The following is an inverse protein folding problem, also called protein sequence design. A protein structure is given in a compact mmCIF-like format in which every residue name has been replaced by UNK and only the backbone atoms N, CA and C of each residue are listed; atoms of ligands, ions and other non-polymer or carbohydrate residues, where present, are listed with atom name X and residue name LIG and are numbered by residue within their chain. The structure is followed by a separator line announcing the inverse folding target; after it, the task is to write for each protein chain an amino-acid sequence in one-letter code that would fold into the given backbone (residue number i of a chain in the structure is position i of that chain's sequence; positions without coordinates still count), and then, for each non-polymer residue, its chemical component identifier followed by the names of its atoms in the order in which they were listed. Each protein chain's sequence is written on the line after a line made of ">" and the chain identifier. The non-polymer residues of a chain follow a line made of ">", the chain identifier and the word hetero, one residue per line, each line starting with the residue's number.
data_IF_102797312128
#
_entry.id   IF_102797312128
#
_cell.length_a   1.000
_cell.length_b   1.000
_cell.length_c   1.000
_cell.angle_alpha   90.00
_cell.angle_beta   90.00
_cell.angle_gamma   90.00
#
_symmetry.space_group_name_H-M   'P 1'
#
loop_
_entity.id
_entity.type
_entity.pdbx_description
1 polymer ?
#
# COMPACT_ATOMS: atom_id res chain seq x y z
N UNK A 1 -34.44 -6.65 58.41
CA UNK A 1 -34.92 -5.31 59.20
C UNK A 1 -34.27 -4.26 58.19
N UNK A 2 -35.70 -4.31 57.66
CA UNK A 2 -36.32 -2.71 57.05
C UNK A 2 -35.26 -2.30 56.57
N UNK A 3 -36.49 -2.03 54.98
CA UNK A 3 -37.30 -1.34 54.42
C UNK A 3 -36.96 0.26 53.90
N UNK A 4 -37.19 0.95 53.66
CA UNK A 4 -38.55 0.86 52.38
C UNK A 4 -37.81 1.86 51.20
N UNK A 5 -38.63 1.48 49.76
CA UNK A 5 -38.78 2.63 48.88
C UNK A 5 -39.75 4.02 49.52
N UNK A 6 -39.93 4.17 48.30
CA UNK A 6 -39.96 5.18 46.98
C UNK A 6 -40.45 6.84 46.97
N UNK A 7 -40.23 7.35 45.63
CA UNK A 7 -40.97 8.73 45.20
C UNK A 7 -40.37 8.57 43.89
N UNK A 8 -40.95 8.55 42.80
CA UNK A 8 -41.96 8.73 42.05
C UNK A 8 -42.50 10.56 41.99
N UNK A 9 -42.49 10.61 40.54
CA UNK A 9 -43.20 11.76 40.10
C UNK A 9 -42.26 12.51 39.11
N UNK A 10 -42.49 13.12 37.93
CA UNK A 10 -43.18 12.98 36.77
C UNK A 10 -43.65 13.82 35.75
N UNK A 11 -43.31 14.16 34.33
CA UNK A 11 -43.39 15.41 33.81
C UNK A 11 -43.33 15.20 32.31
N UNK A 12 -44.14 14.38 31.45
CA UNK A 12 -44.53 14.38 30.12
C UNK A 12 -44.63 16.55 29.70
N UNK A 13 -43.75 16.36 29.04
CA UNK A 13 -44.86 17.67 27.81
C UNK A 13 -44.55 17.40 26.49
N UNK A 14 -45.41 17.27 25.68
CA UNK A 14 -45.65 16.96 24.15
C UNK A 14 -45.77 18.41 23.55
N UNK A 15 -45.11 19.09 22.90
CA UNK A 15 -46.02 20.08 21.96
C UNK A 15 -44.91 19.83 20.64
N UNK A 16 -45.69 19.55 19.57
CA UNK A 16 -47.10 19.64 18.59
C UNK A 16 -46.18 20.76 17.44
N UNK A 17 -45.55 20.06 16.56
CA UNK A 17 -46.39 20.61 14.85
C UNK A 17 -46.38 22.30 14.74
N UNK A 18 -45.39 22.94 13.95
CA UNK A 18 -45.87 23.86 12.79
C UNK A 18 -45.00 23.15 11.11
N UNK A 19 -46.15 23.02 10.20
CA UNK A 19 -45.67 22.60 8.73
C UNK A 19 -45.81 24.24 8.53
N UNK A 20 -44.98 24.32 7.68
CA UNK A 20 -45.63 25.43 6.76
C UNK A 20 -44.77 25.08 5.23
N UNK A 21 -45.93 24.90 4.42
CA UNK A 21 -45.53 25.03 3.11
C UNK A 21 -45.82 25.78 2.32
N UNK A 22 -44.79 26.53 1.18
CA UNK A 22 -44.92 27.50 0.65
C UNK A 22 -44.27 27.53 -0.79
N UNK A 23 -45.31 27.12 -2.14
CA UNK A 23 -44.99 26.99 -3.31
C UNK A 23 -45.56 28.31 -4.04
N UNK A 24 -44.54 28.96 -4.47
CA UNK A 24 -45.37 29.58 -6.02
C UNK A 24 -43.93 30.11 -6.25
N UNK A 25 -43.91 30.53 -7.69
CA UNK A 25 -45.11 29.99 -8.76
C UNK A 25 -43.74 30.91 -10.34
N UNK A 26 -43.86 30.06 -11.39
CA UNK A 26 -43.07 30.33 -12.58
C UNK A 26 -43.41 31.73 -13.12
N UNK A 27 -42.17 32.06 -13.61
CA UNK A 27 -42.40 33.24 -14.64
C UNK A 27 -41.18 32.76 -16.12
N UNK A 28 -41.77 32.32 -16.68
CA UNK A 28 -40.96 32.63 -17.92
C UNK A 28 -41.23 33.79 -18.80
N UNK A 29 -40.14 34.54 -19.28
CA UNK A 29 -39.51 35.36 -20.29
C UNK A 29 -38.89 34.95 -21.74
N UNK A 30 -39.40 34.65 -22.55
CA UNK A 30 -38.81 34.53 -24.06
C UNK A 30 -38.28 36.06 -24.22
N UNK A 31 -37.23 36.16 -24.97
CA UNK A 31 -37.01 37.02 -25.88
C UNK A 31 -36.05 36.54 -26.63
N UNK A 32 -36.55 36.65 -28.04
CA UNK A 32 -35.69 36.78 -29.37
C UNK A 32 -35.34 37.93 -29.80
N UNK A 33 -34.19 38.02 -29.92
CA UNK A 33 -33.92 39.33 -31.16
C UNK A 33 -32.75 39.08 -32.08
N UNK A 34 -33.19 38.74 -33.30
CA UNK A 34 -32.12 38.53 -34.27
C UNK A 34 -31.29 39.53 -34.64
N UNK A 35 -29.99 39.39 -35.01
CA UNK A 35 -28.64 40.08 -35.84
C UNK A 35 -28.53 41.53 -36.10
N UNK A 36 -27.73 41.48 -37.02
CA UNK A 36 -26.51 41.13 -37.36
C UNK A 36 -25.00 41.88 -37.38
N UNK A 37 -23.77 40.74 -37.81
CA UNK A 37 -23.05 41.07 -38.09
C UNK A 37 -21.80 42.61 -37.84
N UNK A 38 -20.94 42.02 -37.38
CA UNK A 38 -19.65 43.30 -37.86
C UNK A 38 -18.44 42.27 -36.44
N UNK A 39 -17.21 42.35 -38.01
CA UNK A 39 -16.04 41.86 -37.72
C UNK A 39 -15.00 42.39 -36.32
N UNK A 40 -14.16 41.55 -36.58
CA UNK A 40 -12.72 41.57 -35.71
C UNK A 40 -12.46 42.71 -34.68
N UNK A 41 -11.92 42.13 -33.56
CA UNK A 41 -10.23 42.31 -32.92
C UNK A 41 -9.82 41.23 -32.14
N UNK A 42 -8.52 41.15 -32.49
CA UNK A 42 -7.42 39.91 -31.75
C UNK A 42 -7.33 40.72 -30.27
N UNK A 43 -7.93 39.74 -29.63
CA UNK A 43 -7.81 39.55 -28.31
C UNK A 43 -6.83 38.65 -27.87
N UNK A 44 -5.35 38.46 -27.52
CA UNK A 44 -4.48 37.70 -26.78
C UNK A 44 -5.22 37.66 -25.43
N UNK A 45 -5.90 36.15 -24.89
CA UNK A 45 -6.31 36.13 -23.95
C UNK A 45 -5.79 34.75 -23.18
N UNK A 46 -4.53 34.53 -22.88
CA UNK A 46 -4.19 33.06 -22.17
C UNK A 46 -4.93 32.74 -21.48
N UNK A 47 -6.22 32.06 -21.71
CA UNK A 47 -6.41 30.71 -20.48
C UNK A 47 -6.69 29.23 -21.10
N UNK A 48 -6.02 28.98 -20.50
CA UNK A 48 -5.92 27.31 -21.26
C UNK A 48 -7.47 27.04 -21.26
N UNK A 49 -8.27 27.03 -22.24
CA UNK A 49 -9.21 26.33 -22.53
C UNK A 49 -9.17 25.03 -22.23
N UNK A 50 -9.29 24.22 -21.14
CA UNK A 50 -9.47 22.52 -21.07
C UNK A 50 -11.02 22.17 -21.21
N UNK A 51 -11.73 22.79 -22.02
CA UNK A 51 -13.08 22.31 -22.47
C UNK A 51 -13.16 22.12 -23.60
N UNK A 52 -12.47 21.66 -24.41
CA UNK A 52 -12.44 20.55 -25.63
C UNK A 52 -12.84 19.81 -25.41
N UNK A 53 -13.43 18.80 -26.49
CA UNK A 53 -14.66 18.10 -26.65
C UNK A 53 -13.57 16.49 -26.27
N UNK A 54 -14.69 16.14 -25.04
CA UNK A 54 -13.30 15.02 -24.64
C UNK A 54 -13.40 14.05 -25.43
N UNK A 55 -11.95 13.89 -25.70
CA UNK A 55 -11.30 13.42 -27.09
C UNK A 55 -11.16 11.78 -26.22
N UNK A 56 -11.09 11.57 -25.58
CA UNK A 56 -11.21 10.39 -24.61
C UNK A 56 -12.47 9.22 -25.48
N UNK A 57 -12.02 8.41 -26.25
CA UNK A 57 -12.93 7.31 -26.86
C UNK A 57 -13.13 6.29 -25.91
N UNK A 58 -11.92 6.45 -24.98
CA UNK A 58 -11.92 4.76 -24.25
C UNK A 58 -11.31 5.45 -23.13
N UNK A 59 -11.54 5.29 -21.20
CA UNK A 59 -10.98 5.29 -20.69
C UNK A 59 -11.00 4.25 -19.41
N UNK A 60 -9.89 3.57 -18.97
CA UNK A 60 -9.82 2.38 -17.94
C UNK A 60 -9.58 3.39 -16.59
N UNK A 61 -9.87 2.33 -15.59
CA UNK A 61 -10.14 3.05 -14.41
C UNK A 61 -8.71 1.66 -14.25
N UNK A 62 -7.42 2.34 -13.84
CA UNK A 62 -6.77 1.64 -13.17
C UNK A 62 -6.17 1.46 -12.19
N UNK A 63 -6.66 0.54 -10.97
CA UNK A 63 -6.79 0.52 -9.45
C UNK A 63 -5.68 -0.26 -8.92
N UNK A 64 -4.30 0.43 -8.08
CA UNK A 64 -3.33 -0.20 -7.79
C UNK A 64 -3.88 -1.72 -7.18
N UNK A 65 -3.08 -2.45 -7.23
CA UNK A 65 -3.17 -4.03 -7.06
C UNK A 65 -3.12 -4.16 -5.40
N UNK A 66 -3.83 -4.76 -4.72
CA UNK A 66 -4.03 -4.31 -3.27
C UNK A 66 -2.71 -5.19 -3.04
N UNK A 67 -2.21 -4.62 -1.74
CA UNK A 67 -0.93 -5.06 -1.30
C UNK A 67 -1.35 -5.51 0.00
N UNK A 68 -0.90 -6.80 0.51
CA UNK A 68 -0.85 -8.02 1.59
C UNK A 68 0.59 -7.74 1.86
N UNK A 69 0.31 -7.38 3.43
CA UNK A 69 1.88 -7.43 4.08
C UNK A 69 1.92 -8.10 5.27
N UNK A 70 2.54 -9.10 5.72
CA UNK A 70 3.06 -10.11 6.56
C UNK A 70 4.23 -9.31 7.38
N UNK A 71 3.60 -8.86 8.66
CA UNK A 71 5.02 -8.46 9.39
C UNK A 71 5.52 -9.94 10.56
N UNK A 72 6.81 -10.49 10.07
CA UNK A 72 7.35 -10.82 10.64
C UNK A 72 8.13 -10.45 12.02
N UNK A 73 7.63 -10.56 13.13
CA UNK A 73 8.52 -9.90 14.27
C UNK A 73 9.11 -10.68 14.56
N UNK A 74 10.25 -9.95 14.85
CA UNK A 74 11.39 -10.64 16.04
C UNK A 74 10.92 -10.19 17.51
N UNK A 75 11.14 -10.99 18.64
CA UNK A 75 10.46 -11.02 19.93
C UNK A 75 11.60 -12.31 21.01
N UNK A 76 12.56 -12.21 20.26
CA UNK A 76 13.65 -12.62 20.51
C UNK A 76 14.14 -11.72 21.93
N UNK A 77 14.85 -12.57 22.81
CA UNK A 77 15.45 -11.41 24.22
C UNK A 77 15.99 -10.28 23.87
N UNK A 78 16.64 -10.27 22.90
CA UNK A 78 17.16 -9.41 22.47
C UNK A 78 16.56 -7.53 22.23
N UNK A 79 15.37 -7.84 21.86
CA UNK A 79 14.33 -7.09 21.14
C UNK A 79 13.91 -5.81 22.83
N UNK A 80 14.16 -6.78 24.15
CA UNK A 80 13.70 -5.93 25.14
C UNK A 80 14.77 -5.02 25.54
N UNK A 81 15.45 -4.87 24.73
CA UNK A 81 16.87 -4.11 25.20
C UNK A 81 16.18 -2.64 24.31
N UNK A 82 16.81 -1.47 25.06
CA UNK A 82 16.89 0.41 24.65
C UNK A 82 15.19 0.54 23.93
N UNK A 83 14.19 -0.07 24.82
CA UNK A 83 13.28 0.06 24.39
C UNK A 83 12.51 -0.44 22.84
N UNK A 84 13.31 -0.95 21.82
CA UNK A 84 12.89 -1.65 20.56
C UNK A 84 11.71 -2.38 20.38
N UNK A 85 11.13 -3.30 21.58
CA UNK A 85 9.97 -3.80 21.29
C UNK A 85 8.83 -2.78 21.70
N UNK A 86 8.82 -1.76 22.52
CA UNK A 86 7.79 -0.95 22.83
C UNK A 86 7.99 -0.29 21.93
N UNK A 87 8.60 0.51 20.74
CA UNK A 87 8.82 1.48 20.19
C UNK A 87 8.07 0.47 18.80
N UNK A 88 8.83 -0.45 18.97
CA UNK A 88 8.00 -1.20 17.27
C UNK A 88 6.39 -1.64 17.19
N UNK A 89 5.98 -1.68 18.65
CA UNK A 89 4.27 -1.63 19.32
C UNK A 89 3.77 -0.15 18.90
N UNK A 90 4.34 0.37 19.04
CA UNK A 90 4.00 1.95 19.05
C UNK A 90 3.95 2.06 17.53
N UNK A 91 4.62 1.86 16.86
CA UNK A 91 4.49 2.29 15.19
C UNK A 91 4.00 1.39 14.55
N UNK A 92 3.89 0.22 14.71
CA UNK A 92 3.00 -0.54 14.24
C UNK A 92 1.73 -0.63 14.84
N UNK A 93 1.53 0.09 15.94
CA UNK A 93 -0.24 0.62 16.51
C UNK A 93 -0.59 2.01 15.06
N UNK A 94 0.85 2.92 15.20
CA UNK A 94 0.16 4.16 14.79
C UNK A 94 0.15 4.00 12.93
N UNK A 95 1.16 2.84 12.47
CA UNK A 95 1.01 2.70 11.12
C UNK A 95 -0.65 2.02 10.86
N UNK A 96 -0.98 1.15 11.56
CA UNK A 96 -2.57 0.46 11.73
C UNK A 96 -4.08 1.77 11.80
N UNK A 97 -3.34 2.45 12.43
CA UNK A 97 -4.38 3.51 12.71
C UNK A 97 -4.79 4.56 11.95
N UNK A 98 -3.18 4.82 11.03
CA UNK A 98 -3.24 5.88 9.83
C UNK A 98 -4.11 5.45 8.27
N UNK A 99 -4.63 6.72 8.45
CA UNK A 99 -6.38 6.99 7.37
C UNK A 99 -5.46 5.81 5.98
N UNK A 100 -4.24 6.52 5.79
CA UNK A 100 -3.63 5.96 4.36
C UNK A 100 -3.11 4.68 4.57
N UNK A 101 -3.06 4.15 5.36
CA UNK A 101 -3.13 2.71 5.61
C UNK A 101 -4.24 1.71 4.76
N UNK A 102 -5.55 2.63 4.92
CA UNK A 102 -7.04 2.25 4.46
C UNK A 102 -6.86 0.95 3.26
N UNK A 103 -7.56 0.10 3.00
CA UNK A 103 -7.19 -1.05 2.16
C UNK A 103 -6.31 -2.09 1.75
N UNK A 104 -5.17 -1.23 2.87
CA UNK A 104 -3.95 -2.24 3.00
C UNK A 104 -4.42 -3.78 4.22
N UNK A 105 -4.25 -5.32 3.25
CA UNK A 105 -4.23 -6.62 4.00
C UNK A 105 -2.93 -6.47 4.91
N UNK A 106 -3.19 -6.72 6.16
CA UNK A 106 -2.03 -6.42 7.12
C UNK A 106 -2.37 -7.76 7.76
N UNK A 107 -1.27 -8.91 8.34
CA UNK A 107 -1.01 -10.01 9.10
C UNK A 107 0.19 -9.59 9.93
N UNK A 108 0.37 -10.65 11.24
CA UNK A 108 1.20 -10.63 11.69
C UNK A 108 2.22 -12.06 12.10
N UNK A 109 3.05 -12.50 12.27
CA UNK A 109 3.65 -13.62 12.76
C UNK A 109 4.89 -13.07 13.65
N UNK A 110 5.02 -13.99 14.47
CA UNK A 110 6.16 -13.44 15.21
C UNK A 110 7.21 -14.78 15.43
N UNK A 111 8.10 -15.06 15.82
CA UNK A 111 9.58 -15.64 16.22
C UNK A 111 10.41 -15.52 17.32
N UNK A 112 10.64 -16.13 17.99
CA UNK A 112 10.22 -17.51 18.22
C UNK A 112 9.15 -17.67 18.97
N UNK A 113 8.53 -18.87 18.48
CA UNK A 113 7.13 -19.21 18.79
C UNK A 113 8.14 -20.24 19.94
N UNK A 114 6.85 -20.82 20.90
CA UNK A 114 7.23 -21.81 21.73
C UNK A 114 7.75 -22.97 21.17
N UNK A 115 7.34 -23.91 19.73
CA UNK A 115 8.21 -24.68 19.57
C UNK A 115 9.56 -24.54 18.53
N UNK A 116 9.98 -24.07 18.91
CA UNK A 116 11.14 -22.94 18.13
C UNK A 116 11.45 -22.89 16.58
N UNK A 117 11.77 -24.68 16.53
CA UNK A 117 12.41 -25.00 15.00
C UNK A 117 11.29 -25.82 14.11
N UNK A 118 9.96 -25.78 14.98
CA UNK A 118 9.25 -26.32 14.12
C UNK A 118 8.24 -25.21 13.28
N UNK A 119 8.66 -25.84 11.56
CA UNK A 119 8.27 -24.58 10.28
C UNK A 119 6.91 -25.10 10.21
N UNK A 120 6.46 -25.85 10.70
CA UNK A 120 4.24 -25.92 10.78
C UNK A 120 4.17 -25.19 11.70
N UNK A 121 4.58 -24.51 12.60
CA UNK A 121 4.24 -23.92 14.09
C UNK A 121 3.74 -22.53 13.22
N UNK A 122 5.05 -21.70 12.45
CA UNK A 122 5.50 -20.27 11.80
C UNK A 122 4.17 -20.80 10.18
N UNK A 123 3.94 -21.24 10.12
CA UNK A 123 2.48 -21.51 9.00
C UNK A 123 1.13 -20.89 8.89
N UNK A 124 1.17 -20.66 10.72
CA UNK A 124 0.16 -19.93 11.04
C UNK A 124 0.35 -18.83 11.54
N UNK A 125 0.10 -17.85 11.41
CA UNK A 125 0.13 -16.41 11.69
C UNK A 125 -0.55 -16.23 12.78
N UNK A 126 0.15 -15.73 13.36
CA UNK A 126 -0.69 -14.72 15.25
C UNK A 126 -1.87 -13.64 14.60
N UNK A 127 -1.45 -13.57 13.44
CA UNK A 127 -3.04 -12.62 12.96
C UNK A 127 -3.14 -12.70 11.89
N UNK A 128 -4.23 -13.24 11.00
CA UNK A 128 -4.36 -13.62 9.37
C UNK A 128 -4.34 -11.94 8.57
N UNK A 129 -3.81 -12.22 8.00
CA UNK A 129 -3.68 -10.91 6.46
C UNK A 129 -5.51 -10.65 6.79
N UNK A 130 -5.75 -9.65 7.15
CA UNK A 130 -7.22 -8.45 7.45
C UNK A 130 -6.78 -7.15 6.60
N UNK A 131 -8.08 -6.88 6.06
CA UNK A 131 -8.02 -5.78 5.47
C UNK A 131 -7.89 -4.59 6.05
N UNK A 132 -7.23 -3.28 6.50
CA UNK A 132 -7.38 -2.25 7.06
C UNK A 132 -8.07 -1.31 7.11
N UNK A 133 -8.98 -0.83 7.78
CA UNK A 133 -8.74 -0.77 9.47
C UNK A 133 -9.72 -1.56 10.25
N UNK A 134 -9.97 -2.34 9.08
CA UNK A 134 -10.78 -3.47 9.99
C UNK A 134 -9.91 -4.79 10.81
N UNK A 135 -9.21 -5.42 10.58
CA UNK A 135 -8.07 -5.70 11.21
C UNK A 135 -6.82 -4.99 12.24
N UNK A 136 -6.95 -4.06 12.17
CA UNK A 136 -6.51 -2.97 13.50
C UNK A 136 -6.16 -3.29 14.54
N UNK A 137 -7.55 -3.72 15.25
CA UNK A 137 -7.37 -3.81 16.60
C UNK A 137 -7.24 -5.53 17.05
N UNK A 138 -7.03 -6.18 16.01
CA UNK A 138 -6.61 -7.76 15.89
C UNK A 138 -4.90 -7.53 16.25
N UNK A 139 -4.62 -6.74 15.43
CA UNK A 139 -3.22 -6.48 15.06
C UNK A 139 -2.34 -6.37 16.56
N UNK A 140 -3.10 -4.70 16.91
CA UNK A 140 -2.78 -4.34 18.25
C UNK A 140 -2.96 -4.88 19.79
N UNK A 141 -3.64 -6.09 19.40
CA UNK A 141 -3.54 -6.75 20.87
C UNK A 141 -3.44 -7.85 20.63
N UNK A 142 -2.82 -8.64 19.71
CA UNK A 142 -2.06 -9.85 19.62
C UNK A 142 -0.51 -8.71 19.91
N UNK A 143 -0.18 -7.83 19.50
CA UNK A 143 1.12 -7.59 20.19
C UNK A 143 0.98 -7.15 21.96
N UNK A 144 0.08 -6.61 22.34
CA UNK A 144 0.03 -6.41 23.43
C UNK A 144 0.48 -7.43 24.47
N UNK A 145 -0.18 -8.98 24.14
CA UNK A 145 0.26 -10.06 24.70
C UNK A 145 1.79 -10.63 24.93
N UNK A 146 2.35 -10.44 23.26
CA UNK A 146 3.75 -10.84 23.32
C UNK A 146 4.43 -10.20 24.60
N UNK A 147 5.81 -11.05 24.51
CA UNK A 147 6.53 -11.31 25.88
C UNK A 147 8.03 -11.22 24.79
N UNK A 148 9.41 -10.76 25.27
CA UNK A 148 10.28 -11.18 24.64
C UNK A 148 10.81 -12.24 25.26
N UNK A 149 11.95 -13.26 24.21
CA UNK A 149 12.47 -14.17 24.91
C UNK A 149 12.94 -14.85 23.81
N UNK A 150 14.15 -15.99 23.89
CA UNK A 150 14.52 -17.02 23.27
C UNK A 150 15.60 -16.54 22.09
N UNK A 151 15.59 -17.14 21.33
CA UNK A 151 16.73 -17.27 20.82
C UNK A 151 16.25 -16.28 18.93
N UNK A 152 16.94 -16.41 17.90
CA UNK A 152 16.25 -15.94 16.79
C UNK A 152 16.40 -17.14 15.55
N UNK A 153 15.56 -18.25 15.67
CA UNK A 153 15.50 -19.41 14.58
C UNK A 153 14.91 -18.40 13.35
N UNK A 154 15.72 -17.77 13.11
CA UNK A 154 14.66 -17.03 11.60
C UNK A 154 14.14 -17.81 10.36
N UNK A 155 14.82 -19.29 10.28
CA UNK A 155 15.31 -20.22 8.74
C UNK A 155 14.08 -20.92 8.91
N UNK A 156 13.32 -21.80 9.87
CA UNK A 156 12.35 -22.38 10.34
C UNK A 156 11.07 -21.34 10.54
N UNK A 157 10.68 -19.66 10.73
CA UNK A 157 10.44 -18.95 10.65
C UNK A 157 10.01 -18.35 9.02
N UNK A 158 10.62 -18.09 8.28
CA UNK A 158 10.51 -18.06 7.09
C UNK A 158 10.30 -19.26 6.21
N UNK A 159 10.79 -20.66 6.29
CA UNK A 159 9.88 -22.02 5.70
C UNK A 159 8.50 -22.19 6.33
N UNK A 160 8.12 -21.49 7.16
CA UNK A 160 6.47 -21.80 7.72
C UNK A 160 5.53 -20.21 6.88
N UNK A 161 6.47 -19.26 7.24
CA UNK A 161 5.68 -17.98 6.68
C UNK A 161 5.35 -17.99 5.38
N UNK A 162 6.70 -18.25 4.40
CA UNK A 162 6.34 -18.36 2.97
C UNK A 162 5.40 -19.23 2.87
N UNK A 163 5.33 -20.40 3.16
CA UNK A 163 4.25 -21.41 2.92
C UNK A 163 2.49 -20.63 2.98
N UNK A 164 2.64 -19.69 3.85
CA UNK A 164 1.45 -19.55 4.37
C UNK A 164 1.38 -17.96 2.80
N UNK A 165 2.15 -17.34 3.04
CA UNK A 165 2.35 -16.26 2.01
C UNK A 165 2.18 -16.63 0.46
N UNK A 166 2.85 -18.20 -0.29
CA UNK A 166 2.69 -18.79 -1.41
C UNK A 166 1.07 -18.54 -1.53
N UNK A 167 0.64 -19.27 -0.48
CA UNK A 167 -0.82 -20.23 -0.61
C UNK A 167 -1.72 -18.97 -0.66
N UNK A 168 -1.22 -17.44 0.22
CA UNK A 168 -2.55 -16.30 -0.17
C UNK A 168 -1.99 -16.11 -1.23
N UNK A 169 -1.07 -15.66 -2.16
CA UNK A 169 -0.30 -15.17 -3.34
C UNK A 169 -1.48 -15.86 -4.40
N UNK A 170 -1.59 -17.28 -3.93
CA UNK A 170 -2.23 -18.00 -5.11
C UNK A 170 -3.81 -17.95 -5.04
N UNK A 171 -4.64 -18.14 -3.68
CA UNK A 171 -5.65 -17.16 -3.60
C UNK A 171 -6.00 -16.25 -4.09
N UNK A 172 -5.59 -14.96 -4.28
CA UNK A 172 -5.25 -13.91 -4.48
C UNK A 172 -4.26 -13.36 -5.82
N UNK A 173 -4.63 -13.44 -6.83
CA UNK A 173 -3.66 -13.35 -7.49
C UNK A 173 -3.59 -12.06 -7.96
N UNK A 174 -4.18 -11.80 -7.97
CA UNK A 174 -4.26 -9.66 -8.05
C UNK A 174 -3.78 -9.01 -6.82
N UNK A 175 -3.33 -9.42 -5.77
CA UNK A 175 -2.48 -9.20 -4.77
C UNK A 175 -1.18 -9.19 -5.11
N UNK A 176 -0.55 -8.06 -4.30
CA UNK A 176 0.53 -8.14 -4.14
C UNK A 176 1.04 -8.44 -2.79
N UNK A 177 1.86 -9.35 -2.69
CA UNK A 177 1.85 -10.09 -1.12
C UNK A 177 3.58 -9.83 -1.09
N UNK A 178 3.78 -9.42 0.54
CA UNK A 178 5.07 -9.35 0.70
C UNK A 178 5.19 -9.56 2.03
N UNK A 179 6.39 -9.97 2.49
CA UNK A 179 6.78 -9.92 3.86
C UNK A 179 7.65 -8.98 4.54
N UNK A 180 7.35 -8.52 5.65
CA UNK A 180 8.26 -7.63 6.39
C UNK A 180 8.73 -8.08 7.11
N UNK A 181 10.30 -8.66 7.38
CA UNK A 181 10.63 -8.85 8.55
C UNK A 181 11.46 -7.60 9.33
N UNK A 182 11.11 -7.60 10.58
CA UNK A 182 11.51 -6.81 11.37
C UNK A 182 12.50 -7.33 12.73
N UNK A 183 13.12 -7.31 12.60
CA UNK A 183 14.54 -7.97 13.55
C UNK A 183 15.59 -7.06 13.88
N UNK A 184 16.28 -7.44 15.10
CA UNK A 184 17.75 -6.27 15.83
C UNK A 184 18.54 -6.86 15.34
N UNK A 185 19.04 -8.59 14.80
CA UNK A 185 20.18 -9.28 14.78
C UNK A 185 19.77 -10.39 13.23
N UNK A 186 21.07 -10.92 13.37
CA UNK A 186 21.05 -12.17 12.51
C UNK A 186 20.35 -13.30 13.23
N UNK A 187 20.25 -14.67 12.51
CA UNK A 187 19.64 -15.83 13.62
C UNK A 187 21.14 -16.03 13.61
N UNK A 188 21.08 -16.30 15.25
CA UNK A 188 21.64 -17.30 16.36
C UNK A 188 21.50 -18.77 16.05
N UNK A 189 22.72 -19.37 17.16
CA UNK A 189 22.77 -20.68 16.88
C UNK A 189 21.34 -21.82 17.51
N UNK A 190 20.29 -20.91 17.61
CA UNK A 190 19.19 -21.71 17.61
C UNK A 190 18.70 -22.72 16.16
N UNK A 191 18.24 -23.76 16.60
CA UNK A 191 17.81 -24.29 15.13
C UNK A 191 19.34 -24.83 14.25
N UNK A 192 20.17 -24.91 14.99
CA UNK A 192 21.41 -25.41 13.90
C UNK A 192 21.20 -27.19 13.89
N UNK A 193 21.18 -27.33 14.99
CA UNK A 193 20.53 -28.95 14.05
C UNK A 193 19.08 -29.68 13.91
N UNK A 194 19.41 -28.42 12.74
CA UNK A 194 17.38 -29.00 11.95
C UNK A 194 16.83 -30.33 12.12
N UNK A 195 15.70 -30.72 12.19
CA UNK A 195 15.34 -31.87 12.42
C UNK A 195 15.63 -32.41 10.75
N UNK A 196 15.29 -33.61 10.90
CA UNK A 196 16.03 -34.34 9.28
C UNK A 196 14.84 -34.08 8.41
N UNK A 197 15.87 -33.06 7.17
CA UNK A 197 15.44 -32.85 5.95
C UNK A 197 14.77 -30.92 5.95
N UNK A 198 14.81 -29.99 7.09
CA UNK A 198 14.91 -28.78 7.31
C UNK A 198 16.54 -28.28 7.59
N UNK A 199 16.62 -27.07 6.90
CA UNK A 199 17.39 -26.41 7.12
C UNK A 199 17.95 -25.80 8.32
N UNK A 200 18.90 -26.40 8.14
CA UNK A 200 19.94 -24.97 9.28
C UNK A 200 19.50 -23.95 9.67
N UNK A 201 19.40 -22.99 10.69
CA UNK A 201 19.18 -21.84 10.96
C UNK A 201 20.45 -20.95 10.77
N UNK A 202 20.68 -20.20 9.18
CA UNK A 202 21.66 -19.14 9.30
C UNK A 202 21.34 -18.43 8.24
N UNK A 203 22.23 -17.19 8.29
CA UNK A 203 21.99 -16.06 7.35
C UNK A 203 21.87 -16.64 5.82
N UNK A 204 22.67 -17.32 5.00
CA UNK A 204 22.62 -17.55 4.23
C UNK A 204 21.34 -18.51 3.45
N UNK A 205 20.99 -19.66 4.84
CA UNK A 205 19.74 -20.42 4.32
C UNK A 205 18.05 -18.90 4.51
N UNK A 206 18.46 -18.49 5.48
CA UNK A 206 17.42 -16.81 5.55
C UNK A 206 17.44 -16.43 3.75
N UNK A 207 18.58 -16.05 3.47
CA UNK A 207 19.08 -15.54 2.27
C UNK A 207 18.39 -16.51 1.05
N UNK A 208 19.05 -17.29 0.86
CA UNK A 208 18.25 -18.28 0.34
C UNK A 208 16.65 -18.86 0.16
N UNK A 209 16.27 -18.75 1.01
CA UNK A 209 14.67 -18.70 1.15
C UNK A 209 13.70 -17.19 0.43
N UNK A 210 14.43 -16.06 1.11
CA UNK A 210 14.02 -14.98 0.27
C UNK A 210 14.09 -14.90 -0.92
N UNK A 211 15.06 -15.53 -1.71
CA UNK A 211 15.22 -16.04 -3.19
C UNK A 211 13.90 -16.43 -3.35
N UNK A 212 14.24 -17.66 -3.03
CA UNK A 212 13.27 -18.95 -3.51
C UNK A 212 11.59 -18.29 -3.42
N UNK A 213 11.25 -17.58 -2.97
CA UNK A 213 10.01 -16.69 -2.65
C UNK A 213 9.94 -15.63 -3.19
N UNK A 214 10.77 -14.80 -3.94
CA UNK A 214 11.00 -13.79 -4.63
C UNK A 214 10.76 -14.61 -6.28
N UNK A 215 11.65 -15.20 -6.41
CA UNK A 215 11.33 -15.98 -7.70
C UNK A 215 10.88 -17.41 -8.20
N UNK A 216 10.03 -17.62 -7.28
CA UNK A 216 8.17 -18.47 -7.47
C UNK A 216 7.46 -17.71 -8.42
N UNK A 217 6.36 -18.46 -8.66
CA UNK A 217 5.57 -17.87 -9.42
C UNK A 217 3.93 -18.72 -8.45
N UNK A 218 2.97 -17.48 -7.68
CA UNK A 218 3.10 -16.42 -7.77
C UNK A 218 4.75 -15.94 -6.66
N UNK A 219 5.35 -14.91 -6.88
CA UNK A 219 6.26 -14.47 -6.23
C UNK A 219 5.73 -13.78 -5.10
N UNK A 220 6.66 -13.73 -4.04
CA UNK A 220 6.82 -13.19 -2.41
C UNK A 220 7.94 -12.59 -2.37
N UNK A 221 7.80 -10.77 -1.96
CA UNK A 221 9.30 -10.21 -2.18
C UNK A 221 9.26 -10.32 -0.50
N UNK A 222 10.24 -9.85 -0.28
CA UNK A 222 11.20 -9.69 1.13
C UNK A 222 11.46 -8.54 1.53
N UNK A 223 11.07 -7.02 2.83
CA UNK A 223 11.51 -6.17 2.87
C UNK A 223 12.00 -6.55 4.45
N UNK A 224 13.30 -5.46 4.65
CA UNK A 224 13.36 -5.37 6.19
C UNK A 224 13.49 -4.58 6.98
N UNK A 225 12.96 -4.11 7.93
CA UNK A 225 13.54 -3.06 9.12
C UNK A 225 14.19 -3.72 10.29
N UNK A 226 15.20 -3.28 9.74
CA UNK A 226 16.25 -3.67 11.15
C UNK A 226 16.51 -2.53 12.37
N UNK A 227 16.35 -2.98 13.17
CA UNK A 227 15.73 -2.68 14.78
C UNK A 227 17.43 -2.36 15.27
N UNK A 228 18.53 -0.96 15.29
CA UNK A 228 19.29 -1.05 16.14
C UNK A 228 20.72 -1.57 15.01
N UNK A 229 21.95 -1.34 15.66
CA UNK A 229 23.47 -1.14 14.79
C UNK A 229 24.02 -2.40 14.27
N UNK A 230 23.56 -3.71 14.48
CA UNK A 230 24.24 -4.98 14.44
C UNK A 230 23.08 -5.77 13.45
N UNK A 231 22.57 -5.22 12.06
CA UNK A 231 21.30 -5.43 11.53
C UNK A 231 21.87 -5.13 10.01
N UNK A 232 23.01 -4.56 9.65
CA UNK A 232 23.34 -4.10 8.15
C UNK A 232 23.62 -5.64 7.22
N UNK A 233 23.95 -6.51 8.03
CA UNK A 233 23.89 -8.04 7.63
C UNK A 233 22.79 -8.36 7.13
N UNK A 234 21.66 -7.94 7.52
CA UNK A 234 20.22 -8.71 7.09
C UNK A 234 19.66 -7.91 5.73
N UNK A 235 20.83 -6.91 5.42
CA UNK A 235 20.51 -6.13 3.52
C UNK A 235 20.36 -7.68 2.87
N UNK A 236 21.07 -8.24 2.88
CA UNK A 236 21.31 -9.16 1.89
C UNK A 236 19.57 -10.36 1.42
N UNK A 237 19.07 -10.43 3.02
CA UNK A 237 17.66 -10.70 2.38
C UNK A 237 16.95 -10.05 1.61
N UNK A 238 17.26 -9.08 2.28
CA UNK A 238 15.96 -8.25 1.36
C UNK A 238 16.60 -7.75 -0.14
N UNK A 239 17.66 -7.55 -0.62
CA UNK A 239 18.35 -7.81 -1.52
C UNK A 239 17.78 -9.19 -2.29
N UNK A 240 17.78 -10.44 -1.96
CA UNK A 240 17.72 -11.64 -2.56
C UNK A 240 16.32 -11.63 -2.29
N UNK A 241 15.07 -11.01 -1.25
CA UNK A 241 14.23 -10.99 -1.83
C UNK A 241 13.30 -10.05 -2.83
N UNK A 242 14.37 -9.20 -3.12
CA UNK A 242 13.53 -8.38 -4.55
C UNK A 242 12.93 -6.92 -3.83
N UNK A 243 13.37 -6.99 -2.27
CA UNK A 243 12.89 -5.89 -1.66
C UNK A 243 13.95 -4.67 -0.55
N UNK A 244 13.55 -4.22 -0.18
CA UNK A 244 14.61 -3.04 0.02
C UNK A 244 15.43 -3.44 1.73
N UNK A 245 16.10 -3.21 2.29
CA UNK A 245 16.45 -3.23 3.86
C UNK A 245 16.09 -1.75 4.28
N UNK A 246 15.87 -1.29 5.42
CA UNK A 246 15.59 0.18 6.20
C UNK A 246 15.88 0.04 7.24
N UNK A 247 17.38 0.87 8.16
CA UNK A 247 18.01 0.25 9.02
C UNK A 247 17.15 1.80 10.28
N UNK A 248 16.94 1.06 11.12
CA UNK A 248 16.31 2.14 12.20
C UNK A 248 16.88 2.23 13.22
N UNK A 249 18.24 3.11 13.76
CA UNK A 249 18.81 3.65 15.20
C UNK A 249 18.09 4.03 16.03
N UNK A 250 18.60 3.09 17.05
CA UNK A 250 17.82 2.88 18.57
C UNK A 250 18.55 4.29 19.28
N UNK A 251 19.90 4.69 19.11
CA UNK A 251 19.91 6.39 19.80
C UNK A 251 18.84 7.46 19.10
N UNK A 252 17.53 7.64 18.20
CA UNK A 252 16.62 8.47 18.04
C UNK A 252 15.11 7.38 18.31
N UNK A 253 14.60 8.51 17.62
CA UNK A 253 13.13 8.04 17.91
C UNK A 253 13.29 6.82 16.86
N UNK A 254 12.77 5.61 17.79
CA UNK A 254 12.46 4.66 16.78
C UNK A 254 11.56 4.31 16.36
N UNK A 255 10.48 5.03 17.10
CA UNK A 255 9.24 4.67 16.98
C UNK A 255 9.07 5.21 15.26
N UNK A 256 9.10 6.36 15.10
CA UNK A 256 8.32 7.48 14.32
C UNK A 256 9.70 7.16 12.92
N UNK A 257 10.79 6.73 13.16
CA UNK A 257 12.00 5.68 12.19
C UNK A 257 11.27 4.88 11.38
N UNK A 258 10.53 3.91 12.47
CA UNK A 258 10.10 2.49 12.28
C UNK A 258 8.77 2.76 11.72
N UNK A 259 7.53 3.67 11.64
CA UNK A 259 7.17 3.45 11.11
C UNK A 259 7.03 4.61 9.57
N UNK A 260 8.40 5.62 9.40
CA UNK A 260 8.38 5.46 8.12
C UNK A 260 9.02 4.93 6.98
N UNK A 261 9.74 3.45 7.90
CA UNK A 261 10.36 2.49 7.20
C UNK A 261 9.35 1.77 6.76
N UNK A 262 8.26 1.57 7.51
CA UNK A 262 6.42 0.92 7.16
C UNK A 262 5.74 1.53 5.83
N UNK A 263 6.16 2.80 5.90
CA UNK A 263 5.49 3.28 4.43
C UNK A 263 5.75 3.64 3.20
N UNK A 264 7.64 3.53 3.56
CA UNK A 264 8.76 3.85 2.27
C UNK A 264 8.35 1.94 1.85
N UNK A 265 8.01 1.22 2.92
CA UNK A 265 8.06 -0.56 2.30
C UNK A 265 6.46 -0.34 1.54
N UNK A 266 5.88 0.27 1.79
CA UNK A 266 4.35 0.21 1.48
C UNK A 266 4.09 1.17 -0.03
N UNK A 267 5.14 2.05 -0.09
CA UNK A 267 4.98 2.64 -1.24
C UNK A 267 6.25 1.91 -2.50
N UNK A 268 7.22 1.35 -2.02
CA UNK A 268 8.24 0.49 -3.14
C UNK A 268 7.42 -0.89 -2.96
N UNK A 269 6.59 -1.57 -2.36
CA UNK A 269 5.92 -3.04 -2.52
C UNK A 269 4.49 -2.48 -3.59
N UNK A 270 3.94 -1.50 -3.30
CA UNK A 270 2.85 -1.10 -4.76
C UNK A 270 3.87 -0.79 -6.32
N UNK A 271 3.57 -1.66 -7.09
CA UNK A 271 4.10 -1.82 -8.37
C UNK A 271 2.87 -0.88 -8.89
N UNK A 272 3.63 0.63 -9.80
CA UNK A 272 2.53 1.21 -10.46
C UNK A 272 2.81 0.76 -11.71
N UNK A 273 1.93 -0.01 -12.21
CA UNK A 273 1.78 -0.96 -13.64
C UNK A 273 0.80 -1.11 -13.57
N UNK A 274 0.16 -0.50 -15.23
CA UNK A 274 -0.99 -0.69 -14.96
C UNK A 274 -1.27 -1.40 -16.70
N UNK A 275 -2.35 -2.33 -16.81
CA UNK A 275 -2.61 -2.48 -18.00
C UNK A 275 -3.08 -2.22 -18.77
N UNK A 276 -2.51 -2.03 -20.17
CA UNK A 276 -3.35 -1.73 -20.92
C UNK A 276 -4.60 -2.19 -21.52
N UNK A 277 -6.02 -1.78 -21.77
CA UNK A 277 -6.79 -2.77 -21.78
C UNK A 277 -7.11 -3.09 -23.05
N UNK A 278 -7.33 -4.17 -23.52
CA UNK A 278 -7.00 -4.76 -24.84
C UNK A 278 -8.78 -3.48 -25.52
N UNK A 279 -8.34 -3.45 -26.67
CA UNK A 279 -9.13 -2.86 -27.45
C UNK A 279 -10.28 -3.17 -27.70
N UNK A 280 -11.57 -2.38 -27.91
CA UNK A 280 -12.84 -3.24 -28.38
C UNK A 280 -13.08 -3.06 -29.57
N UNK A 281 -13.49 -4.73 -29.97
CA UNK A 281 -14.10 -4.41 -31.64
C UNK A 281 -12.71 -4.13 -32.42
N UNK A 282 -11.95 -5.33 -33.07
CA UNK A 282 -11.20 -5.02 -33.95
C UNK A 282 -10.35 -3.91 -34.12
N UNK A 283 -10.19 -2.93 -33.38
CA UNK A 283 -9.66 -1.34 -33.52
C UNK A 283 -8.22 -1.31 -32.85
N UNK A 284 -7.48 -1.18 -33.92
CA UNK A 284 -6.12 -1.07 -33.33
C UNK A 284 -5.45 0.05 -32.55
N UNK A 285 -5.04 0.19 -30.97
CA UNK A 285 -4.75 0.85 -30.41
C UNK A 285 -3.59 1.74 -30.97
N UNK A 286 -4.16 2.91 -30.73
CA UNK A 286 -2.67 4.03 -31.10
C UNK A 286 -2.19 4.72 -29.61
N UNK A 287 -0.50 3.59 -29.85
CA UNK A 287 -0.39 4.08 -28.92
C UNK A 287 0.74 5.53 -28.28
N UNK A 288 1.16 6.12 -29.44
CA UNK A 288 0.81 7.61 -29.66
C UNK A 288 -0.24 8.58 -28.76
N UNK A 289 -1.42 7.72 -28.59
CA UNK A 289 -2.71 8.74 -28.34
C UNK A 289 -2.84 7.91 -27.02
N UNK A 290 -2.12 7.78 -26.29
CA UNK A 290 -2.47 7.31 -24.79
C UNK A 290 -2.09 8.56 -23.85
N UNK A 291 -2.68 8.86 -22.76
CA UNK A 291 -2.76 9.74 -21.82
C UNK A 291 -3.00 9.01 -20.36
N UNK A 292 -1.91 9.13 -19.59
CA UNK A 292 -2.40 8.55 -18.06
C UNK A 292 -2.59 9.73 -17.16
N UNK A 293 -3.66 9.88 -16.42
CA UNK A 293 -3.86 11.01 -15.80
C UNK A 293 -4.23 10.65 -13.61
N UNK A 294 -3.77 11.04 -13.13
CA UNK A 294 -3.96 10.93 -11.77
C UNK A 294 -4.51 11.95 -11.04
N UNK A 295 -5.78 11.49 -10.55
CA UNK A 295 -6.79 12.37 -9.63
C UNK A 295 -6.99 11.62 -7.97
N UNK A 296 -6.17 12.59 -7.70
CA UNK A 296 -6.46 12.62 -5.71
C UNK A 296 -7.39 12.76 -5.81
N UNK A 297 -7.80 12.15 -4.26
CA UNK A 297 -9.45 12.24 -4.00
C UNK A 297 -9.82 13.48 -3.05
N UNK A 298 -8.86 14.10 -2.59
CA UNK A 298 -8.43 15.35 -1.54
C UNK A 298 -8.25 16.59 -2.50
N UNK A 299 -7.79 16.53 -3.77
CA UNK A 299 -7.91 17.42 -4.89
C UNK A 299 -8.96 17.54 -5.53
N UNK A 300 -9.54 18.24 -6.03
CA UNK A 300 -10.37 18.96 -6.90
C UNK A 300 -9.66 19.01 -8.11
N UNK A 301 -8.83 17.78 -8.39
CA UNK A 301 -8.00 18.39 -9.77
C UNK A 301 -7.80 16.78 -10.54
N UNK A 302 -7.46 16.87 -11.92
CA UNK A 302 -6.91 15.69 -12.56
C UNK A 302 -5.25 16.26 -13.17
N UNK A 303 -4.37 15.73 -12.82
CA UNK A 303 -3.11 15.56 -12.88
C UNK A 303 -2.35 14.89 -14.32
N UNK A 304 -2.39 15.55 -15.58
CA UNK A 304 -1.95 14.13 -16.55
C UNK A 304 -0.56 14.44 -16.30
N UNK A 305 -0.19 13.01 -15.96
CA UNK A 305 0.51 12.48 -16.22
C UNK A 305 1.90 13.12 -17.65
N UNK A 306 2.75 12.69 -17.73
CA UNK A 306 3.83 13.51 -18.83
C UNK A 306 4.97 11.87 -19.11
N UNK A 307 4.31 11.50 -20.29
CA UNK A 307 5.30 10.57 -21.34
C UNK A 307 6.33 11.02 -21.07
N UNK A 308 7.70 9.89 -20.55
CA UNK A 308 8.94 10.10 -20.99
C UNK A 308 9.65 9.03 -21.69
N UNK A 309 8.96 8.20 -22.54
CA UNK A 309 9.76 7.63 -23.37
C UNK A 309 10.15 6.06 -22.73
N UNK A 310 11.39 6.25 -21.74
CA UNK A 310 11.74 5.47 -21.32
C UNK A 310 12.18 5.39 -20.30
N UNK A 311 12.74 4.31 -18.71
CA UNK A 311 13.01 4.63 -17.87
C UNK A 311 13.63 5.48 -17.18
N UNK A 312 14.74 5.42 -17.99
CA UNK A 312 16.05 6.19 -17.88
C UNK A 312 16.21 7.88 -18.02
N UNK A 313 14.72 8.45 -18.50
CA UNK A 313 14.24 9.49 -18.30
C UNK A 313 13.31 10.21 -17.50
N UNK A 314 13.14 9.57 -16.50
CA UNK A 314 12.05 9.74 -15.48
C UNK A 314 12.54 10.96 -14.60
N UNK A 315 13.84 11.14 -14.31
CA UNK A 315 14.27 12.28 -14.09
C UNK A 315 13.94 13.50 -14.77
N UNK A 316 13.59 13.61 -15.75
CA UNK A 316 13.23 14.71 -17.04
C UNK A 316 11.76 14.78 -16.44
N UNK A 317 10.85 14.27 -15.62
CA UNK A 317 9.65 14.54 -15.41
C UNK A 317 9.52 14.21 -13.54
N UNK A 318 10.48 14.85 -12.64
CA UNK A 318 9.92 14.48 -11.55
C UNK A 318 8.43 14.44 -11.28
N UNK A 319 7.88 13.82 -10.12
CA UNK A 319 6.76 13.45 -9.96
C UNK A 319 5.50 13.40 -10.78
N UNK A 320 5.61 13.51 -11.90
CA UNK A 320 4.54 13.26 -13.58
C UNK A 320 4.59 12.28 -14.52
N UNK A 321 6.27 11.61 -14.55
CA UNK A 321 6.32 10.76 -15.37
C UNK A 321 5.73 9.55 -15.90
N UNK A 322 5.49 8.77 -16.51
CA UNK A 322 5.58 7.50 -16.93
C UNK A 322 5.91 7.33 -18.56
N UNK A 323 5.64 5.53 -18.67
CA UNK A 323 6.80 5.18 -19.76
C UNK A 323 5.81 3.47 -20.30
N UNK A 324 5.98 2.77 -21.26
CA UNK A 324 5.58 1.69 -21.32
C UNK A 324 6.53 0.91 -20.79
N UNK A 325 6.03 0.09 -20.25
CA UNK A 325 7.24 -1.79 -20.03
C UNK A 325 8.01 -1.92 -21.32
N UNK A 326 7.31 -2.41 -22.48
CA UNK A 326 7.90 -2.10 -23.82
C UNK A 326 7.26 -1.10 -25.02
N UNK A 327 8.80 -0.78 -25.54
CA UNK A 327 8.23 0.42 -25.99
C UNK A 327 7.57 -0.26 -27.64
N UNK A 328 8.05 -1.36 -27.91
CA UNK A 328 7.81 -2.01 -29.19
C UNK A 328 6.62 -2.56 -29.14
N UNK A 329 5.97 -3.40 -28.20
CA UNK A 329 4.77 -4.13 -27.86
C UNK A 329 3.81 -3.61 -26.29
N UNK A 330 3.44 -2.51 -26.48
CA UNK A 330 2.96 -1.89 -25.27
C UNK A 330 1.93 -2.95 -24.20
N UNK A 331 2.31 -3.66 -22.68
CA UNK A 331 0.99 -4.07 -22.43
C UNK A 331 0.74 -3.32 -21.29
N UNK A 332 1.73 -2.60 -20.91
CA UNK A 332 1.68 -2.04 -19.46
C UNK A 332 1.81 -0.53 -19.42
N UNK A 333 1.27 0.59 -18.65
CA UNK A 333 1.70 1.74 -18.29
C UNK A 333 2.38 1.43 -17.29
N UNK A 334 3.72 2.44 -16.60
CA UNK A 334 4.50 2.56 -15.89
C UNK A 334 4.75 3.80 -15.68
N UNK A 335 4.17 3.89 -14.03
CA UNK A 335 4.81 5.48 -13.56
C UNK A 335 6.22 5.35 -12.97
N UNK A 336 6.75 6.45 -13.44
CA UNK A 336 8.50 6.59 -12.86
C UNK A 336 8.36 6.54 -11.51
N UNK A 337 8.90 6.54 -10.87
CA UNK A 337 9.24 6.14 -9.11
C UNK A 337 9.01 7.55 -8.49
N UNK A 338 8.83 8.46 -8.47
CA UNK A 338 8.50 9.83 -8.26
C UNK A 338 6.61 10.01 -8.20
N UNK A 339 6.47 9.51 -9.50
CA UNK A 339 5.01 9.90 -9.79
C UNK A 339 4.27 8.95 -8.66
N UNK A 340 5.11 7.19 -9.15
CA UNK A 340 4.32 6.26 -8.48
C UNK A 340 4.22 6.96 -6.41
N UNK A 341 5.24 7.31 -6.16
CA UNK A 341 5.22 7.78 -4.74
C UNK A 341 4.45 8.61 -4.77
N UNK A 342 3.91 9.21 -5.39
CA UNK A 342 2.94 10.62 -5.27
C UNK A 342 1.12 9.49 -5.31
N UNK A 343 1.38 9.04 -6.31
CA UNK A 343 0.13 7.94 -6.54
C UNK A 343 -0.39 6.76 -5.45
N UNK A 344 0.60 6.38 -4.88
CA UNK A 344 0.74 5.73 -3.78
C UNK A 344 0.06 6.07 -2.35
N UNK A 345 0.83 7.78 -2.20
CA UNK A 345 0.44 7.88 -0.75
C UNK A 345 -1.26 8.59 -0.53
N UNK A 346 -1.88 8.42 -1.86
CA UNK A 346 -3.92 8.37 -1.83
C UNK A 346 -4.62 7.49 -1.81
N UNK A 347 -4.80 7.31 -0.43
CA UNK A 347 -5.89 5.75 -0.92
C UNK A 347 -7.06 5.54 -1.48
N UNK A 348 -7.49 6.99 -2.12
CA UNK A 348 -8.20 6.98 -2.68
C UNK A 348 -8.67 7.76 -4.24
N UNK A 349 -6.92 8.02 -4.46
CA UNK A 349 -6.04 8.15 -5.65
C UNK A 349 -6.98 7.35 -6.97
N UNK A 350 -6.79 7.73 -8.16
CA UNK A 350 -7.19 6.98 -9.03
C UNK A 350 -6.23 7.41 -10.49
N UNK A 351 -5.85 6.63 -11.16
CA UNK A 351 -5.64 6.94 -12.84
C UNK A 351 -6.11 5.78 -13.41
N UNK A 352 -6.20 7.13 -14.40
CA UNK A 352 -7.21 6.66 -15.34
C UNK A 352 -5.75 7.16 -16.78
N UNK A 353 -6.39 5.93 -17.68
CA UNK A 353 -5.16 5.76 -18.91
C UNK A 353 -6.40 5.70 -19.93
N UNK A 354 -6.21 7.17 -20.27
CA UNK A 354 -7.03 7.60 -21.43
C UNK A 354 -6.72 7.82 -23.14
N UNK A 355 -7.17 7.02 -23.71
CA UNK A 355 -6.63 6.17 -25.34
C UNK A 355 -7.51 7.85 -26.65
N UNK A 356 -7.08 7.65 -27.18
CA UNK A 356 -7.71 8.44 -28.66
C UNK A 356 -7.01 10.23 -28.55
N UNK A 357 -6.66 10.91 -27.38
CA UNK A 357 -5.92 11.78 -27.16
C UNK A 357 -4.10 12.23 -27.66
N UNK A 358 -3.82 13.16 -28.46
CA UNK A 358 -2.34 13.74 -28.41
C UNK A 358 -1.74 13.19 -26.95
N UNK A 359 -0.63 12.60 -27.15
CA UNK A 359 0.09 12.39 -25.58
C UNK A 359 0.91 13.35 -25.33
N UNK A 360 0.40 13.54 -23.72
CA UNK A 360 1.65 14.60 -23.34
C UNK A 360 2.81 13.99 -23.13
N UNK A 361 3.70 14.37 -24.40
CA UNK A 361 5.09 14.29 -24.27
C UNK A 361 6.12 15.80 -23.38
N UNK A 362 7.04 15.26 -23.09
CA UNK A 362 8.02 16.26 -22.39
C UNK A 362 8.32 17.47 -23.37
#
# INVERSE_FOLDING_TARGET
>A
MLELDPGQVGGRRTLRRVVAVAALLAAACHHQHDGPSGDADLGMDGSADLGGPACATQSTKAELAPLDLLLLLDTSASMDYQGKWTSVKGAVKAFVQNPQATGLGLGLQYYPLRATCNVDDYSVPGVTIQVLPTGATDVVTSMKAKQMSGGTPMVPAFEGVYKYLKQRAADNPKHKVVMVLASDGAPDDSCIAAPMGELPNSLANATQLAMTAYTADPPVSTFVIGVGSETSVLEQIATAGGGKAIFVDTSTDIQGAFLAALNEIRGNALTCQFDIPAPSDDQMLDYDRVNVVFTASDISGQSPLVFVGTKDKCDQAPNKGWYYDDPSAPQKVVLCTDACGIATQSTTGRIDVVFGCKTNVL
#
